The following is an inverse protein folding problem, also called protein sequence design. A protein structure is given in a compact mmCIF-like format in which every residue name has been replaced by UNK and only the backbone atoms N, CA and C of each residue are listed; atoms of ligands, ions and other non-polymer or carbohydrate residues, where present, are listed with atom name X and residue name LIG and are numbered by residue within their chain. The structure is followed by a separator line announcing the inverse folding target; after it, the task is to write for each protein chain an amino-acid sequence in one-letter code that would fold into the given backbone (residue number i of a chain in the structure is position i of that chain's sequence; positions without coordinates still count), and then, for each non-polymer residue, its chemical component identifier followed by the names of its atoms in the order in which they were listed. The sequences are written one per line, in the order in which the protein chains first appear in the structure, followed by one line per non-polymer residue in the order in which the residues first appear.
data_IF_255885097941
#
_entry.id   IF_255885097941
#
_cell.length_a   1.000
_cell.length_b   1.000
_cell.length_c   1.000
_cell.angle_alpha   90.00
_cell.angle_beta   90.00
_cell.angle_gamma   90.00
#
_symmetry.space_group_name_H-M   'P 1'
#
loop_
_entity.id
_entity.type
_entity.pdbx_description
1 polymer ?
#
# COMPACT_ATOMS: atom_id res chain seq x y z
N UNK A 1 -5.48 19.53 -0.38
CA UNK A 1 -6.39 18.91 -0.04
C UNK A 1 -5.94 17.54 0.74
N UNK A 2 -4.98 16.73 0.61
CA UNK A 2 -4.29 15.25 0.80
C UNK A 2 -2.70 15.74 0.73
N UNK A 3 -2.15 15.71 1.93
CA UNK A 3 -0.37 15.72 1.82
C UNK A 3 -0.12 14.70 2.63
N UNK A 4 1.13 13.72 2.34
CA UNK A 4 1.67 12.60 2.60
C UNK A 4 0.58 11.29 3.46
N UNK A 5 -0.47 11.00 2.65
CA UNK A 5 -1.49 10.23 2.65
C UNK A 5 -2.73 10.81 3.72
N UNK A 6 -2.23 12.15 3.93
CA UNK A 6 -3.72 12.89 5.18
C UNK A 6 -4.39 13.26 4.56
N UNK A 7 -5.65 13.35 4.81
CA UNK A 7 -6.34 15.14 4.55
C UNK A 7 -6.12 15.80 5.44
N UNK A 8 -5.63 17.06 4.69
CA UNK A 8 -5.44 17.96 5.45
C UNK A 8 -6.32 19.25 5.35
N UNK A 9 -7.33 19.25 4.22
CA UNK A 9 -8.24 19.93 3.81
C UNK A 9 -9.86 19.06 3.23
N UNK A 10 -10.41 18.99 4.74
CA UNK A 10 -11.76 17.80 4.88
C UNK A 10 -12.59 18.75 3.65
N UNK A 11 -13.12 20.00 4.28
CA UNK A 11 -14.05 20.81 3.75
C UNK A 11 -14.25 20.68 2.08
N UNK A 12 -13.04 21.10 1.53
CA UNK A 12 -12.35 21.14 0.22
C UNK A 12 -12.45 19.70 -0.85
N UNK A 13 -12.18 18.39 0.24
CA UNK A 13 -11.86 17.19 -0.45
C UNK A 13 -13.33 16.70 -0.51
N UNK A 14 -14.55 16.82 0.40
CA UNK A 14 -15.56 16.40 0.67
C UNK A 14 -16.52 17.06 -0.66
N UNK A 15 -16.18 18.49 -0.85
CA UNK A 15 -17.05 18.97 -1.97
C UNK A 15 -16.70 18.91 -3.35
N UNK A 16 -15.36 18.77 -3.54
CA UNK A 16 -14.96 17.98 -4.57
C UNK A 16 -15.24 16.88 -4.86
N UNK A 17 -15.43 15.46 -4.05
CA UNK A 17 -16.38 14.33 -3.78
C UNK A 17 -17.73 14.49 -4.17
N UNK A 18 -18.42 15.22 -3.67
CA UNK A 18 -19.82 15.27 -3.91
C UNK A 18 -20.28 15.91 -5.71
N UNK A 19 -19.33 16.97 -5.71
CA UNK A 19 -18.93 16.76 -7.13
C UNK A 19 -19.12 16.09 -8.34
N UNK A 20 -17.98 15.24 -8.06
CA UNK A 20 -17.69 14.18 -8.63
C UNK A 20 -18.99 12.86 -8.92
N UNK A 21 -19.31 12.49 -7.65
CA UNK A 21 -20.35 11.69 -7.13
C UNK A 21 -21.53 12.21 -7.74
N UNK A 22 -22.11 13.50 -7.60
CA UNK A 22 -23.37 14.17 -8.37
C UNK A 22 -23.30 13.80 -10.25
N UNK A 23 -22.06 14.01 -10.93
CA UNK A 23 -21.75 13.76 -12.23
C UNK A 23 -22.20 12.67 -12.50
N UNK A 24 -21.21 11.81 -12.10
CA UNK A 24 -21.23 10.13 -11.92
C UNK A 24 -21.91 9.38 -11.91
N UNK A 25 -23.18 10.22 -10.93
CA UNK A 25 -24.53 9.41 -10.67
C UNK A 25 -24.07 8.15 -9.53
N UNK A 26 -23.06 8.47 -9.03
CA UNK A 26 -22.76 7.44 -7.81
C UNK A 26 -23.11 7.12 -6.32
N UNK A 27 -24.12 7.87 -6.15
CA UNK A 27 -25.10 8.33 -4.67
C UNK A 27 -25.20 6.88 -4.25
N UNK A 28 -24.74 6.01 -3.17
CA UNK A 28 -24.84 5.18 -2.59
C UNK A 28 -24.28 4.03 -3.40
N UNK A 29 -23.91 4.08 -3.51
CA UNK A 29 -22.51 2.81 -4.59
C UNK A 29 -21.57 2.65 -3.43
N UNK A 30 -21.15 1.44 -3.87
CA UNK A 30 -20.14 0.64 -3.02
C UNK A 30 -18.38 1.39 -3.82
N UNK A 31 -18.20 2.07 -2.66
CA UNK A 31 -16.63 2.26 -2.97
C UNK A 31 -15.57 1.18 -2.56
N UNK A 32 -14.56 0.60 -3.46
CA UNK A 32 -13.59 0.19 -3.11
C UNK A 32 -12.41 1.11 -3.29
N UNK A 33 -11.01 1.60 -2.54
CA UNK A 33 -10.27 2.25 -2.42
C UNK A 33 -8.71 2.09 -2.13
N UNK A 34 -8.38 2.64 -2.77
CA UNK A 34 -6.68 2.52 -2.25
C UNK A 34 -5.99 3.59 -1.32
N UNK A 35 -5.51 2.49 0.23
CA UNK A 35 -4.94 3.73 1.00
C UNK A 35 -3.27 4.02 0.88
N UNK A 36 -2.76 4.74 1.38
CA UNK A 36 -1.32 4.94 1.41
C UNK A 36 -1.03 3.75 1.85
N UNK A 37 -0.24 3.60 1.05
CA UNK A 37 0.87 2.06 0.69
C UNK A 37 1.78 2.77 2.58
N UNK A 38 2.09 3.52 2.07
CA UNK A 38 3.40 4.12 3.48
C UNK A 38 3.01 3.98 4.78
N UNK A 39 1.86 3.66 5.11
CA UNK A 39 1.43 3.37 6.01
C UNK A 39 1.25 1.78 6.67
N UNK A 40 1.25 1.07 6.24
CA UNK A 40 0.99 -0.25 6.10
C UNK A 40 2.16 -1.21 6.44
N UNK A 41 1.83 -1.87 7.75
CA UNK A 41 3.18 -2.91 7.74
C UNK A 41 2.88 -4.45 7.79
N UNK A 42 3.90 -4.75 6.79
CA UNK A 42 3.60 -6.42 6.44
C UNK A 42 4.55 -6.70 7.12
N UNK A 43 4.07 -8.45 7.87
CA UNK A 43 5.31 -9.17 8.65
C UNK A 43 4.90 -10.80 8.27
N UNK A 44 5.87 -12.03 8.51
CA UNK A 44 5.75 -12.81 8.72
C UNK A 44 5.30 -13.58 9.85
N UNK A 45 4.33 -14.38 10.09
CA UNK A 45 3.92 -14.44 11.52
C UNK A 45 3.65 -16.14 11.47
N UNK A 46 3.60 -16.70 12.89
CA UNK A 46 3.05 -18.03 12.95
C UNK A 46 1.94 -18.14 14.37
N UNK A 47 0.80 -18.82 13.84
CA UNK A 47 -0.36 -18.77 14.19
C UNK A 47 -0.94 -20.54 14.58
N UNK A 48 -1.53 -20.62 15.49
CA UNK A 48 -1.66 -22.23 15.68
C UNK A 48 -2.83 -23.10 14.86
N UNK A 49 -2.81 -23.63 14.07
CA UNK A 49 -3.45 -24.29 13.32
C UNK A 49 -4.33 -24.52 13.85
N UNK A 50 -5.24 -24.52 14.55
CA UNK A 50 -6.42 -25.16 15.33
C UNK A 50 -7.20 -23.85 15.35
N UNK A 51 -7.23 -22.75 15.12
CA UNK A 51 -7.81 -21.72 15.61
C UNK A 51 -8.54 -21.21 13.87
N UNK A 52 -9.77 -20.95 14.34
CA UNK A 52 -10.71 -20.42 13.24
C UNK A 52 -10.47 -19.32 13.18
N UNK A 53 -11.14 -17.95 11.85
CA UNK A 53 -10.25 -16.88 11.55
C UNK A 53 -10.82 -16.33 12.57
N UNK A 54 -11.81 -16.19 13.26
CA UNK A 54 -12.19 -14.68 14.39
C UNK A 54 -11.27 -14.80 15.46
N UNK A 55 -10.41 -16.08 15.62
CA UNK A 55 -10.06 -17.27 16.97
C UNK A 55 -8.79 -16.48 16.50
N UNK A 56 -8.11 -16.68 15.43
CA UNK A 56 -6.55 -15.86 14.84
C UNK A 56 -6.62 -14.48 14.62
N UNK A 57 -7.54 -13.73 14.32
CA UNK A 57 -7.95 -12.57 14.63
C UNK A 57 -7.73 -11.95 16.00
N UNK A 58 -7.80 -12.27 16.90
CA UNK A 58 -8.01 -11.92 18.38
C UNK A 58 -7.08 -12.94 19.21
N UNK A 59 -5.97 -13.97 18.70
CA UNK A 59 -4.98 -14.40 18.58
C UNK A 59 -4.21 -13.48 17.96
N UNK A 60 -3.98 -13.10 17.13
CA UNK A 60 -2.70 -11.54 16.23
C UNK A 60 -3.13 -10.54 16.98
N UNK A 61 -4.02 -9.93 17.27
CA UNK A 61 -4.30 -8.61 18.49
C UNK A 61 -3.05 -8.13 19.53
N UNK A 62 -3.58 -9.78 20.37
CA UNK A 62 -2.75 -10.01 21.66
C UNK A 62 -1.39 -10.14 21.54
N UNK A 63 -0.83 -10.82 20.67
CA UNK A 63 1.03 -10.93 20.01
C UNK A 63 1.24 -9.43 19.81
N UNK A 64 0.49 -8.29 18.78
CA UNK A 64 0.82 -7.29 18.90
C UNK A 64 0.70 -6.91 19.76
N UNK A 65 0.01 -6.46 21.03
CA UNK A 65 0.22 -5.92 22.26
C UNK A 65 1.24 -6.19 23.06
N UNK A 66 2.03 -7.52 23.43
CA UNK A 66 2.33 -8.15 23.53
C UNK A 66 4.56 -7.67 23.61
N UNK A 67 4.20 -8.56 21.89
CA UNK A 67 6.21 -9.06 21.39
C UNK A 67 6.08 -8.19 20.11
N UNK A 68 4.85 -7.78 19.52
CA UNK A 68 5.49 -7.16 18.11
C UNK A 68 4.61 -5.33 18.34
N UNK A 69 6.20 -4.83 18.60
CA UNK A 69 6.29 -3.53 18.61
C UNK A 69 6.45 -2.91 17.12
N UNK A 70 4.66 -2.43 16.65
CA UNK A 70 4.47 -1.24 15.35
C UNK A 70 4.80 -0.04 15.52
N UNK A 71 5.38 0.92 14.62
CA UNK A 71 5.73 2.33 14.74
C UNK A 71 4.71 3.04 15.50
N UNK A 72 3.11 2.54 15.32
CA UNK A 72 1.74 3.11 15.40
C UNK A 72 1.19 2.66 16.62
N UNK A 73 0.08 2.73 17.16
CA UNK A 73 -0.97 2.61 18.18
C UNK A 73 -2.06 1.84 17.39
N UNK A 74 -3.28 1.00 18.13
CA UNK A 74 -4.35 1.04 17.55
C UNK A 74 -4.73 0.13 16.07
N UNK A 75 -3.80 -1.05 15.42
CA UNK A 75 -3.35 -1.36 14.46
C UNK A 75 -5.06 -1.80 13.63
N UNK A 76 -5.29 -1.93 12.78
CA UNK A 76 -6.28 -2.42 12.17
C UNK A 76 -5.34 -3.75 11.56
N UNK A 77 -6.04 -4.63 11.35
CA UNK A 77 -5.18 -5.73 10.98
C UNK A 77 -5.72 -6.93 10.00
N UNK A 78 -5.28 -7.24 9.54
CA UNK A 78 -6.10 -8.60 8.13
C UNK A 78 -4.97 -9.30 8.08
N UNK A 79 -4.88 -10.69 7.56
CA UNK A 79 -3.89 -11.62 7.26
C UNK A 79 -4.60 -12.87 6.50
N UNK A 80 -3.19 -12.96 5.98
CA UNK A 80 -3.34 -14.01 4.60
C UNK A 80 -2.84 -15.35 5.24
N UNK A 81 -3.15 -16.67 5.01
CA UNK A 81 -2.86 -17.60 5.12
C UNK A 81 -1.43 -18.58 4.43
N UNK A 82 -0.11 -18.60 4.50
CA UNK A 82 0.44 -18.95 2.94
C UNK A 82 1.05 -20.07 2.91
N UNK A 83 1.07 -20.66 4.25
CA UNK A 83 1.15 -22.47 3.99
C UNK A 83 0.50 -22.71 5.17
N UNK A 84 -0.37 -23.91 5.16
CA UNK A 84 -0.77 -24.86 6.75
C UNK A 84 0.16 -25.45 6.72
N UNK A 85 0.53 -25.82 8.31
CA UNK A 85 1.09 -26.82 8.98
C UNK A 85 0.30 -27.35 10.34
N UNK A 86 0.80 -28.80 10.38
CA UNK A 86 0.06 -29.66 11.28
C UNK A 86 -0.16 -28.81 12.76
N UNK A 87 0.94 -28.07 13.72
CA UNK A 87 0.55 -27.24 14.26
C UNK A 87 0.47 -25.83 13.96
N UNK A 88 1.02 -24.91 13.16
CA UNK A 88 0.85 -23.82 12.93
C UNK A 88 0.99 -23.77 11.77
N UNK A 89 -0.13 -22.43 11.36
CA UNK A 89 -0.18 -22.08 10.54
C UNK A 89 1.03 -20.28 10.21
N UNK A 90 1.72 -20.28 8.84
CA UNK A 90 2.42 -19.77 8.65
C UNK A 90 1.19 -18.55 8.03
N UNK A 91 1.76 -16.73 8.40
CA UNK A 91 0.69 -15.96 7.89
C UNK A 91 1.66 -14.78 7.34
N UNK A 92 0.96 -14.36 6.50
CA UNK A 92 1.55 -12.50 6.37
C UNK A 92 0.68 -12.01 6.77
N UNK A 93 0.70 -10.92 7.69
CA UNK A 93 -0.07 -10.29 8.43
C UNK A 93 -0.04 -8.82 7.79
N UNK A 94 -0.67 -8.53 8.18
CA UNK A 94 -1.04 -6.74 7.16
C UNK A 94 -1.67 -5.38 8.42
N UNK A 95 -0.87 -4.75 8.85
CA UNK A 95 -1.39 -4.13 10.02
C UNK A 95 -1.02 -2.62 9.45
N UNK A 96 -2.33 -1.97 9.37
CA UNK A 96 -2.69 0.00 9.03
C UNK A 96 -3.19 0.68 10.52
N UNK A 97 -2.28 1.92 10.05
CA UNK A 97 -3.04 2.44 11.92
C UNK A 97 -4.26 3.15 11.28
N UNK A 98 -5.21 2.66 12.49
CA UNK A 98 -6.56 3.51 12.52
C UNK A 98 -6.57 4.72 11.81
N UNK A 99 -5.89 5.89 13.03
CA UNK A 99 -6.10 7.22 12.33
C UNK A 99 -5.24 7.55 11.17
N UNK A 100 -5.44 6.63 10.73
CA UNK A 100 -4.85 6.93 8.94
C UNK A 100 -6.07 6.82 8.54
N UNK A 101 -6.44 5.45 8.41
CA UNK A 101 -7.43 4.88 7.30
C UNK A 101 -9.16 5.41 7.94
N UNK A 102 -9.56 5.68 8.94
CA UNK A 102 -10.88 6.44 9.66
C UNK A 102 -11.46 7.62 8.57
N UNK A 103 -10.11 8.38 8.66
CA UNK A 103 -10.63 9.52 7.87
C UNK A 103 -10.91 9.61 6.81
N UNK A 104 -10.78 8.70 6.04
CA UNK A 104 -11.07 8.39 4.63
C UNK A 104 -12.93 8.01 4.54
N UNK A 105 -12.67 6.72 6.14
CA UNK A 105 -14.06 5.85 5.82
C UNK A 105 -15.25 7.06 6.07
N UNK A 106 -14.68 8.55 6.98
CA UNK A 106 -15.71 8.72 7.89
C UNK A 106 -16.27 10.13 6.15
N UNK A 107 -15.37 10.27 5.52
CA UNK A 107 -15.39 11.64 4.63
C UNK A 107 -16.23 10.65 3.09
N UNK A 108 -15.91 9.25 2.63
CA UNK A 108 -16.58 9.01 1.58
C UNK A 108 -18.08 8.40 2.07
N UNK A 109 -18.41 8.22 3.21
CA UNK A 109 -19.68 8.35 4.07
C UNK A 109 -20.71 9.66 4.13
N UNK A 110 -19.52 10.56 4.28
CA UNK A 110 -20.46 12.16 4.46
C UNK A 110 -20.61 11.87 2.98
N UNK A 111 -19.95 12.01 2.14
CA UNK A 111 -20.39 12.19 0.79
C UNK A 111 -21.10 11.29 0.08
N UNK A 112 -21.85 10.20 0.83
CA UNK A 112 -23.07 9.18 0.28
C UNK A 112 -22.65 8.00 -0.02
N UNK A 113 -21.02 7.68 -0.06
CA UNK A 113 -20.18 6.56 -0.78
C UNK A 113 -20.70 5.20 0.07
N UNK A 114 -20.69 4.09 0.05
CA UNK A 114 -20.64 3.07 0.79
C UNK A 114 -19.22 2.53 0.62
N UNK A 115 -18.51 2.90 1.75
CA UNK A 115 -16.52 2.38 1.65
C UNK A 115 -17.07 0.73 2.17
N UNK A 116 -16.82 -0.09 1.20
CA UNK A 116 -16.50 -1.54 1.67
C UNK A 116 -15.22 -2.45 1.63
N UNK A 117 -14.24 -1.86 0.96
CA UNK A 117 -12.88 -2.47 0.79
C UNK A 117 -11.73 -1.13 0.61
N UNK A 118 -10.97 -1.34 1.61
CA UNK A 118 -9.46 -0.29 2.05
C UNK A 118 -8.78 -1.30 1.30
N UNK A 119 -8.00 -1.12 0.19
CA UNK A 119 -7.10 -1.74 -0.53
C UNK A 119 -5.64 -1.34 -0.61
N UNK A 120 -4.41 -1.64 -0.55
CA UNK A 120 -3.15 -1.40 -0.89
C UNK A 120 -2.85 -1.12 -2.33
N UNK A 121 -2.07 -0.46 -2.75
CA UNK A 121 -2.38 -0.35 -4.03
C UNK A 121 -1.25 -1.38 -4.76
N UNK A 122 -0.52 -1.76 -4.44
CA UNK A 122 0.28 -3.17 -5.19
C UNK A 122 -0.30 -3.97 -5.31
N UNK A 123 -1.28 -4.44 -3.95
CA UNK A 123 -1.83 -5.55 -3.84
C UNK A 123 -3.50 -5.52 -5.27
N UNK A 124 -3.88 -4.55 -5.11
CA UNK A 124 -4.56 -4.24 -5.90
C UNK A 124 -3.90 -4.27 -7.82
N UNK A 125 -2.90 -3.47 -7.72
CA UNK A 125 -2.39 -3.38 -9.38
C UNK A 125 -1.97 -4.88 -9.10
N UNK A 126 -1.36 -5.51 -8.74
CA UNK A 126 -1.23 -7.07 -8.55
C UNK A 126 -1.83 -7.75 -9.51
N UNK A 127 -3.53 -8.23 -8.63
CA UNK A 127 -4.42 -9.06 -9.11
C UNK A 127 -4.79 -8.17 -10.82
N UNK A 128 -4.55 -6.77 -11.05
CA UNK A 128 -4.84 -6.62 -12.49
C UNK A 128 -3.95 -7.50 -13.50
N UNK A 129 -2.36 -7.27 -12.96
CA UNK A 129 -1.36 -8.16 -13.96
C UNK A 129 -1.49 -9.57 -13.79
N UNK A 130 -2.17 -10.55 -12.67
CA UNK A 130 -2.19 -11.48 -12.68
C UNK A 130 -3.38 -11.99 -13.96
N UNK A 131 -4.46 -11.43 -14.00
CA UNK A 131 -5.42 -11.31 -14.66
C UNK A 131 -5.44 -11.11 -16.56
N UNK A 132 -4.53 -9.76 -16.63
CA UNK A 132 -3.49 -9.95 -17.71
C UNK A 132 -2.70 -10.82 -18.09
N UNK A 133 -1.84 -11.90 -17.38
CA UNK A 133 -1.40 -12.83 -17.97
C UNK A 133 0.39 -12.51 -17.41
N UNK A 134 0.31 -11.25 -16.75
CA UNK A 134 1.91 -10.39 -16.96
C UNK A 134 2.39 -10.80 -15.47
N UNK A 135 2.02 -12.11 -15.04
CA UNK A 135 2.74 -12.22 -14.23
C UNK A 135 3.03 -14.08 -13.94
N UNK A 136 4.01 -14.85 -13.30
CA UNK A 136 4.24 -15.72 -13.48
C UNK A 136 4.11 -16.29 -11.73
N UNK A 137 3.89 -17.55 -11.24
CA UNK A 137 4.19 -18.51 -9.93
C UNK A 137 5.41 -18.55 -9.78
N UNK A 138 6.21 -19.06 -11.03
CA UNK A 138 7.45 -19.35 -11.08
C UNK A 138 8.48 -18.30 -11.16
N UNK A 139 8.07 -17.26 -11.39
CA UNK A 139 9.29 -15.80 -11.13
C UNK A 139 8.69 -15.07 -9.98
N UNK A 140 9.70 -14.62 -9.62
CA UNK A 140 10.00 -12.88 -8.72
C UNK A 140 9.45 -12.01 -9.73
N UNK A 141 8.40 -11.22 -9.52
CA UNK A 141 7.94 -10.22 -10.43
C UNK A 141 8.30 -8.67 -9.57
N UNK A 142 9.10 -7.83 -10.15
CA UNK A 142 9.31 -7.02 -9.32
C UNK A 142 8.46 -5.68 -9.42
N UNK A 143 7.04 -5.16 -8.86
CA UNK A 143 6.45 -4.27 -9.31
C UNK A 143 7.23 -2.86 -8.96
N UNK A 144 7.13 -2.21 -9.46
CA UNK A 144 7.78 -0.85 -9.99
C UNK A 144 6.45 0.38 -9.63
N UNK A 145 6.14 1.17 -8.46
CA UNK A 145 4.98 1.99 -8.59
C UNK A 145 5.44 3.25 -8.42
N UNK A 146 6.08 4.23 -9.85
CA UNK A 146 6.66 5.36 -9.61
C UNK A 146 5.74 6.21 -9.85
N UNK A 147 5.21 7.63 -8.48
CA UNK A 147 4.48 8.56 -8.34
C UNK A 147 4.81 9.69 -8.11
N UNK A 148 4.15 10.73 -8.54
CA UNK A 148 4.79 11.95 -7.85
C UNK A 148 5.20 12.26 -6.91
N UNK A 149 5.17 11.23 -5.89
CA UNK A 149 5.30 11.88 -4.67
C UNK A 149 6.00 10.49 -3.40
N UNK A 150 5.98 9.51 -4.19
CA UNK A 150 6.80 8.47 -3.67
C UNK A 150 7.01 7.08 -4.73
N UNK A 151 7.74 6.42 -4.20
CA UNK A 151 7.74 4.89 -4.98
C UNK A 151 7.41 3.86 -4.15
N UNK A 152 6.45 2.96 -4.59
CA UNK A 152 6.56 1.90 -4.09
C UNK A 152 7.40 0.50 -4.98
N UNK A 153 8.38 -0.46 -4.33
CA UNK A 153 8.85 -1.24 -4.72
C UNK A 153 8.10 -2.21 -3.87
N UNK A 154 7.65 -3.52 -4.89
CA UNK A 154 6.72 -4.71 -4.13
C UNK A 154 7.46 -5.49 -5.18
N UNK A 155 8.58 -6.91 -4.30
CA UNK A 155 8.33 -7.92 -4.70
C UNK A 155 7.47 -9.23 -4.68
N UNK A 156 6.78 -9.89 -5.51
CA UNK A 156 5.92 -10.83 -6.00
C UNK A 156 6.62 -12.22 -6.10
N UNK A 157 6.03 -13.46 -5.80
CA UNK A 157 6.80 -14.22 -5.91
C UNK A 157 5.39 -15.78 -5.32
N UNK A 158 5.23 -16.50 -6.11
CA UNK A 158 4.07 -17.63 -6.19
C UNK A 158 2.46 -16.88 -5.60
N UNK A 159 2.06 -15.48 -6.64
CA UNK A 159 1.18 -14.74 -6.03
C UNK A 159 1.18 -13.81 -4.27
N UNK A 160 1.94 -13.54 -3.70
CA UNK A 160 2.30 -13.07 -2.31
C UNK A 160 3.18 -12.16 -2.39
N UNK A 161 3.02 -10.80 -2.18
CA UNK A 161 4.23 -10.03 -1.93
C UNK A 161 4.80 -10.74 -0.48
N UNK A 162 6.30 -10.73 -1.10
CA UNK A 162 7.38 -11.35 0.18
C UNK A 162 8.15 -9.91 0.27
N UNK A 163 8.18 -8.95 -0.18
CA UNK A 163 9.20 -7.69 0.09
C UNK A 163 8.30 -6.43 0.03
N UNK A 164 8.15 -5.57 0.90
CA UNK A 164 7.43 -4.32 0.26
C UNK A 164 8.60 -2.99 0.81
N UNK A 165 8.57 -2.29 -0.30
CA UNK A 165 9.33 -0.91 0.34
C UNK A 165 8.93 0.43 -0.18
N UNK A 166 8.46 1.32 0.95
CA UNK A 166 7.85 2.50 0.55
C UNK A 166 8.81 3.24 0.29
N UNK A 167 9.07 4.64 -0.39
CA UNK A 167 9.98 5.47 -0.42
C UNK A 167 9.53 7.16 -0.55
N UNK A 168 10.08 7.95 0.61
CA UNK A 168 8.99 8.53 0.24
C UNK A 168 9.56 10.17 -0.36
N UNK A 169 9.26 10.87 -1.44
CA UNK A 169 9.96 12.21 -2.27
C UNK A 169 9.93 13.24 -1.32
N UNK A 170 10.67 13.62 -0.18
CA UNK A 170 10.07 15.07 0.48
C UNK A 170 10.18 16.41 -0.44
N UNK A 171 9.58 16.86 0.04
CA UNK A 171 9.01 18.49 -0.43
C UNK A 171 8.87 18.20 -2.23
N UNK A 172 8.17 16.92 -2.81
CA UNK A 172 8.23 16.99 -4.38
C UNK A 172 6.93 17.94 -4.69
N UNK A 173 5.80 18.33 -3.88
CA UNK A 173 4.98 18.95 -4.48
C UNK A 173 4.96 20.44 -4.74
N UNK A 174 5.99 20.82 -4.80
CA UNK A 174 5.93 22.11 -4.88
C UNK A 174 7.12 22.08 -7.10
N UNK A 175 7.58 20.86 -7.17
CA UNK A 175 8.27 20.65 -8.75
C UNK A 175 7.14 20.27 -10.02
N UNK A 176 5.97 20.13 -9.45
CA UNK A 176 5.16 20.07 -10.56
C UNK A 176 3.82 21.33 -10.15
N UNK A 177 3.48 21.41 -11.98
CA UNK A 177 2.63 22.54 -11.87
C UNK A 177 1.48 21.66 -13.06
N UNK A 178 0.04 22.22 -12.41
CA UNK A 178 -0.91 21.86 -13.70
C UNK A 178 -0.69 22.61 -14.91
N UNK A 179 -0.94 21.95 -16.12
CA UNK A 179 -0.55 22.84 -17.49
C UNK A 179 -2.12 23.39 -17.34
N UNK A 180 -2.09 24.71 -18.23
CA UNK A 180 -3.05 25.50 -18.65
C UNK A 180 -4.64 24.89 -18.85
N UNK A 181 -4.73 23.51 -18.95
CA UNK A 181 -5.86 23.03 -19.77
C UNK A 181 -6.30 21.81 -18.22
N UNK A 182 -5.47 22.41 -16.76
CA UNK A 182 -5.29 21.12 -15.79
C UNK A 182 -6.00 19.54 -16.49
N UNK A 183 -5.15 19.15 -17.66
CA UNK A 183 -5.27 17.74 -18.22
C UNK A 183 -3.59 17.40 -17.96
N UNK A 184 -2.41 17.82 -17.78
CA UNK A 184 -1.34 17.32 -17.69
C UNK A 184 -0.73 18.21 -16.31
N UNK A 185 -0.03 17.00 -15.77
CA UNK A 185 0.71 17.85 -14.75
C UNK A 185 2.53 17.56 -15.04
N UNK A 186 3.17 18.70 -15.31
CA UNK A 186 4.13 19.33 -15.83
C UNK A 186 5.44 19.36 -14.79
N UNK A 187 6.39 19.08 -14.60
CA UNK A 187 7.89 19.08 -13.74
C UNK A 187 8.26 20.14 -13.92
N UNK A 188 8.05 21.32 -13.06
CA UNK A 188 8.76 22.52 -13.11
C UNK A 188 10.15 23.13 -12.43
N UNK A 189 10.87 22.09 -12.61
CA UNK A 189 12.29 22.33 -11.91
C UNK A 189 12.99 22.21 -13.42
N UNK A 190 14.45 22.16 -13.37
CA UNK A 190 14.92 22.55 -14.78
C UNK A 190 15.69 20.98 -15.04
N UNK A 191 16.25 20.86 -16.15
CA UNK A 191 16.82 19.85 -16.61
C UNK A 191 17.72 18.97 -15.59
N UNK A 192 18.95 20.08 -14.74
CA UNK A 192 19.75 19.74 -13.74
C UNK A 192 19.82 19.34 -12.98
N UNK A 193 17.94 19.95 -12.38
CA UNK A 193 17.32 19.07 -11.12
C UNK A 193 16.74 17.83 -11.58
N UNK A 194 16.44 17.78 -12.42
CA UNK A 194 15.15 16.41 -12.84
C UNK A 194 16.25 15.20 -13.12
N UNK A 195 17.06 15.19 -13.65
CA UNK A 195 18.32 14.27 -14.10
C UNK A 195 18.48 13.53 -13.03
N UNK A 196 19.57 14.57 -12.19
CA UNK A 196 19.98 13.81 -10.76
C UNK A 196 18.65 13.08 -10.14
N UNK A 197 17.54 13.68 -9.65
CA UNK A 197 16.34 13.08 -8.99
C UNK A 197 16.57 11.44 -9.82
N UNK A 198 15.99 11.66 -11.11
CA UNK A 198 15.76 10.18 -11.94
C UNK A 198 16.85 9.50 -11.45
N UNK A 199 18.39 9.63 -11.45
CA UNK A 199 19.25 8.58 -11.46
C UNK A 199 19.04 8.10 -9.82
N UNK A 200 19.27 8.81 -8.84
CA UNK A 200 19.15 8.73 -8.00
C UNK A 200 17.70 7.86 -7.37
N UNK A 201 16.48 8.00 -8.06
CA UNK A 201 15.39 7.03 -8.03
C UNK A 201 16.15 5.68 -8.37
N UNK A 202 16.52 5.81 -9.78
CA UNK A 202 17.23 4.33 -10.37
C UNK A 202 18.38 3.43 -9.61
N UNK A 203 19.52 4.04 -9.10
CA UNK A 203 20.20 3.77 -7.54
C UNK A 203 19.28 2.94 -7.16
N UNK A 204 18.44 3.67 -6.21
CA UNK A 204 17.23 3.01 -5.29
C UNK A 204 16.58 1.92 -5.71
N UNK A 205 16.02 1.62 -7.12
CA UNK A 205 16.18 0.73 -7.59
C UNK A 205 16.64 -0.39 -7.45
N UNK A 206 18.35 0.06 -7.90
CA UNK A 206 19.39 -1.37 -8.11
C UNK A 206 19.46 -1.37 -6.68
N UNK A 207 19.63 -1.01 -5.86
CA UNK A 207 20.07 -1.03 -4.25
C UNK A 207 18.77 -2.04 -4.31
N UNK A 208 17.66 -1.38 -3.95
CA UNK A 208 16.66 -2.60 -3.41
C UNK A 208 16.74 -4.26 -4.46
N UNK A 209 16.50 -4.45 -5.86
CA UNK A 209 17.04 -5.33 -6.30
C UNK A 209 17.99 -6.11 -6.00
N UNK A 210 19.52 -5.31 -5.70
CA UNK A 210 20.96 -6.48 -5.47
C UNK A 210 20.01 -6.64 -3.41
N UNK A 211 19.50 -5.78 -2.85
CA UNK A 211 19.21 -6.25 -1.61
C UNK A 211 18.23 -7.21 -1.64
N UNK A 212 17.33 -7.24 -2.57
CA UNK A 212 16.52 -8.44 -2.57
C UNK A 212 17.36 -9.55 -2.97
N UNK A 213 17.75 -9.84 -4.38
CA UNK A 213 18.69 -10.76 -4.66
C UNK A 213 19.56 -11.41 -3.92
N UNK A 214 20.44 -10.62 -2.86
CA UNK A 214 21.50 -11.47 -1.74
C UNK A 214 20.92 -11.53 -0.59
N UNK A 215 20.02 -10.51 -0.33
CA UNK A 215 19.36 -10.95 1.70
C UNK A 215 18.27 -11.66 1.88
N UNK A 216 17.23 -11.30 0.46
CA UNK A 216 16.17 -11.95 1.01
C UNK A 216 15.71 -12.78 0.33
N UNK A 217 15.94 -13.09 -0.68
CA UNK A 217 15.48 -14.38 -1.70
C UNK A 217 16.85 -15.75 -0.67
N UNK A 218 17.81 -15.26 -0.69
CA UNK A 218 18.78 -15.79 -0.32
C UNK A 218 19.34 -16.34 1.35
N UNK A 219 18.74 -15.24 1.79
CA UNK A 219 18.23 -15.67 3.07
C UNK A 219 17.41 -16.36 3.57
N UNK A 220 16.04 -17.16 2.94
CA UNK A 220 15.06 -17.49 2.83
C UNK A 220 15.47 -19.49 3.09
N UNK A 221 16.76 -19.26 2.45
CA UNK A 221 17.33 -20.85 2.69
C UNK A 221 17.69 -20.87 4.31
N UNK A 222 18.39 -20.32 4.75
CA UNK A 222 18.41 -20.32 6.17
C UNK A 222 17.50 -20.10 7.30
N UNK A 223 16.56 -21.32 7.36
CA UNK A 223 16.20 -22.16 8.56
C UNK A 223 15.13 -23.09 8.21
#
# INVERSE_FOLDING_TARGET
MIEEGKIIDRKKLAVTLKNIIEEKKWKGRNLYFIVPDSSVTMRSEQIPASLNKEEAKSYIKLQLEGSIRLPFKNPLIDYHITNKGEEKNDILLFAYPEDRLQPYFEIFTEVTLNPVVADLSFLSTYRVCSELGLSSEEQHLLMIQWNRYDLVLTVFHQNLPIFNRHINFHNMFENYISAENNEQILWKQPEDVRQPFIEDQLLTMERFMDFYQYSVRNGGMRK
#
